data_IF_181881754872
#
_entry.id   IF_181881754872
#
_cell.length_a   1.000
_cell.length_b   1.000
_cell.length_c   1.000
_cell.angle_alpha   90.00
_cell.angle_beta   90.00
_cell.angle_gamma   90.00
#
_symmetry.space_group_name_H-M   'P 1'
#
loop_
_entity.id
_entity.type
_entity.pdbx_description
1 polymer ?
#
# COMPACT_ATOMS: atom_id res chain seq x y z
N UNK A 1 -20.92 -19.55 24.57
CA UNK A 1 -21.35 -18.19 24.20
C UNK A 1 -21.84 -18.18 22.52
N UNK A 2 -22.83 -17.47 21.98
CA UNK A 2 -22.96 -17.36 20.63
C UNK A 2 -22.36 -15.77 20.65
N UNK A 3 -21.75 -15.46 19.62
CA UNK A 3 -21.16 -14.41 19.29
C UNK A 3 -22.12 -13.61 18.26
N UNK A 4 -23.09 -13.10 18.57
CA UNK A 4 -23.79 -11.97 17.20
C UNK A 4 -23.43 -11.08 16.13
N UNK A 5 -23.59 -10.95 15.18
CA UNK A 5 -23.09 -10.23 14.29
C UNK A 5 -22.80 -8.84 14.62
N UNK A 6 -21.56 -8.37 14.71
CA UNK A 6 -21.36 -7.12 14.78
C UNK A 6 -21.91 -6.01 13.86
N UNK A 7 -22.43 -6.01 13.03
CA UNK A 7 -23.01 -5.70 11.62
C UNK A 7 -24.49 -5.04 11.99
N UNK A 8 -24.85 -6.38 12.39
CA UNK A 8 -26.55 -5.76 12.48
C UNK A 8 -26.98 -5.99 13.90
N UNK A 9 -26.16 -6.82 14.72
CA UNK A 9 -26.92 -7.43 16.47
C UNK A 9 -27.67 -8.56 16.35
N UNK A 10 -28.76 -8.74 14.98
CA UNK A 10 -29.66 -9.43 15.51
C UNK A 10 -29.40 -10.44 15.19
N UNK A 11 -28.68 -11.01 14.13
CA UNK A 11 -28.33 -12.99 14.00
C UNK A 11 -27.00 -13.29 14.54
N UNK A 12 -26.97 -14.47 14.71
CA UNK A 12 -25.67 -15.29 15.28
C UNK A 12 -24.42 -14.66 14.26
N UNK A 13 -23.28 -14.50 14.48
CA UNK A 13 -22.38 -14.45 13.86
C UNK A 13 -22.05 -15.68 12.93
N UNK A 14 -21.65 -15.98 11.47
CA UNK A 14 -21.43 -17.24 11.02
C UNK A 14 -20.38 -16.93 10.32
N UNK A 15 -19.69 -15.93 9.75
CA UNK A 15 -18.59 -15.47 9.31
C UNK A 15 -17.39 -14.65 9.99
N UNK A 16 -15.91 -14.48 10.11
CA UNK A 16 -15.25 -13.49 10.17
C UNK A 16 -14.21 -12.53 8.87
N UNK A 17 -14.54 -11.46 9.15
CA UNK A 17 -13.87 -11.23 7.88
C UNK A 17 -12.39 -10.52 8.08
N UNK A 18 -11.70 -10.87 7.20
CA UNK A 18 -10.11 -11.43 7.46
C UNK A 18 -8.81 -9.52 7.24
N UNK A 19 -10.17 -8.38 6.93
CA UNK A 19 -9.39 -7.38 6.53
C UNK A 19 -9.48 -6.39 8.06
N UNK A 20 -10.96 -6.54 8.78
CA UNK A 20 -11.10 -5.54 9.92
C UNK A 20 -11.65 -6.78 11.06
N UNK A 21 -11.55 -7.97 10.90
CA UNK A 21 -12.05 -8.93 11.92
C UNK A 21 -13.37 -8.96 12.34
N UNK A 22 -14.33 -8.12 12.09
CA UNK A 22 -15.59 -8.10 12.41
C UNK A 22 -16.18 -9.60 11.87
N UNK A 23 -17.06 -10.03 13.15
CA UNK A 23 -17.84 -11.00 12.61
C UNK A 23 -19.46 -10.66 12.34
N UNK A 24 -19.76 -11.38 11.15
CA UNK A 24 -20.74 -11.20 10.16
C UNK A 24 -21.71 -12.28 10.27
N UNK A 25 -23.22 -12.24 9.66
CA UNK A 25 -24.26 -13.30 9.83
C UNK A 25 -23.93 -13.81 7.87
N UNK A 26 -24.25 -13.03 7.21
CA UNK A 26 -24.49 -12.93 5.70
C UNK A 26 -23.33 -11.88 5.17
N UNK A 27 -23.50 -12.31 3.81
CA UNK A 27 -22.70 -11.53 2.92
C UNK A 27 -23.37 -9.74 2.39
N UNK A 28 -24.95 -9.68 3.15
CA UNK A 28 -25.71 -8.61 3.01
C UNK A 28 -24.87 -7.87 4.14
N UNK A 29 -25.09 -7.87 5.27
CA UNK A 29 -23.80 -7.66 6.61
C UNK A 29 -22.56 -7.55 5.79
N UNK A 30 -21.67 -8.36 5.31
CA UNK A 30 -19.89 -7.84 5.18
C UNK A 30 -19.97 -6.82 3.77
N UNK A 31 -21.31 -6.68 2.89
CA UNK A 31 -21.57 -5.48 2.15
C UNK A 31 -22.21 -4.24 2.87
N UNK A 32 -22.49 -4.15 3.84
CA UNK A 32 -23.47 -3.03 4.27
C UNK A 32 -22.31 -1.75 4.84
N UNK A 33 -22.86 -0.51 4.64
CA UNK A 33 -22.01 0.28 4.66
C UNK A 33 -22.08 0.51 6.95
N UNK A 34 -22.32 -0.14 7.82
CA UNK A 34 -22.20 -0.64 8.82
C UNK A 34 -20.63 -1.20 8.69
N UNK A 35 -20.66 -2.02 7.92
CA UNK A 35 -19.18 -3.12 7.87
C UNK A 35 -18.17 -1.67 7.61
N UNK A 36 -17.54 -0.82 8.60
CA UNK A 36 -16.90 0.01 7.98
C UNK A 36 -14.97 -0.63 8.31
N UNK A 37 -14.43 -0.91 7.85
CA UNK A 37 -12.93 -1.05 7.92
C UNK A 37 -12.20 -0.06 8.15
N UNK A 38 -12.34 0.35 9.44
CA UNK A 38 -11.91 1.17 10.26
C UNK A 38 -10.25 0.46 10.29
N UNK A 39 -9.03 1.16 9.73
CA UNK A 39 -7.90 0.38 9.62
C UNK A 39 -7.71 1.44 11.15
N UNK A 40 -7.50 0.52 12.11
CA UNK A 40 -7.35 0.53 13.52
C UNK A 40 -6.05 1.88 13.79
N UNK A 41 -6.17 3.35 13.53
CA UNK A 41 -5.58 4.03 14.71
C UNK A 41 -5.87 3.45 16.01
N UNK A 42 -4.82 2.56 16.87
CA UNK A 42 -5.41 2.83 18.46
C UNK A 42 -5.54 3.89 19.43
N UNK A 43 -6.58 3.06 20.34
CA UNK A 43 -6.47 4.33 21.57
C UNK A 43 -7.91 4.76 21.55
N UNK A 44 -8.53 4.70 22.54
CA UNK A 44 -8.43 4.16 24.25
C UNK A 44 -10.17 3.84 24.54
N UNK A 45 -10.46 2.93 25.23
CA UNK A 45 -10.34 3.06 27.02
C UNK A 45 -10.57 1.64 28.05
N UNK A 46 -10.08 1.45 28.77
CA UNK A 46 -9.76 1.22 30.32
C UNK A 46 -11.10 0.33 30.78
N UNK A 47 -10.21 -1.40 31.46
CA UNK A 47 -10.21 -1.80 32.62
C UNK A 47 -9.30 -3.39 32.47
N UNK A 48 -8.65 -3.42 33.79
CA UNK A 48 -8.13 -4.47 33.98
C UNK A 48 -6.82 -5.41 33.28
N UNK A 49 -5.84 -5.08 34.08
CA UNK A 49 -4.32 -5.58 34.69
C UNK A 49 -3.54 -6.39 34.07
N UNK A 50 -2.61 -5.90 33.96
CA UNK A 50 -1.18 -6.35 34.19
C UNK A 50 -0.74 -7.80 33.40
N UNK A 51 0.72 -7.88 33.35
CA UNK A 51 1.99 -7.46 32.57
C UNK A 51 1.98 -7.88 30.83
N UNK A 52 2.90 -6.84 30.69
CA UNK A 52 3.78 -7.40 28.81
C UNK A 52 4.55 -8.68 28.51
N UNK A 53 4.62 -8.80 27.53
CA UNK A 53 5.93 -8.72 27.01
C UNK A 53 5.76 -7.46 25.26
N UNK A 54 6.72 -6.68 25.95
CA UNK A 54 7.41 -5.99 24.74
C UNK A 54 7.32 -6.91 23.45
N UNK A 55 6.54 -7.15 22.50
CA UNK A 55 6.96 -7.32 20.90
C UNK A 55 7.13 -6.22 20.19
N UNK A 56 8.55 -5.58 20.30
CA UNK A 56 9.34 -4.64 19.56
C UNK A 56 8.39 -5.23 17.68
N UNK A 57 7.62 -4.41 17.22
CA UNK A 57 6.96 -4.38 15.55
C UNK A 57 8.33 -4.32 15.40
N UNK A 58 9.22 -5.03 14.65
CA UNK A 58 10.26 -4.53 13.91
C UNK A 58 9.41 -4.62 12.48
N UNK A 59 9.99 -3.27 12.24
CA UNK A 59 9.18 -2.58 10.66
C UNK A 59 10.45 -3.61 9.70
N UNK A 60 10.10 -4.70 9.36
CA UNK A 60 10.46 -5.17 7.74
C UNK A 60 11.45 -4.73 7.00
N UNK A 61 12.52 -3.74 7.29
CA UNK A 61 13.34 -3.03 6.57
C UNK A 61 13.70 -4.13 5.53
N UNK A 62 12.98 -3.84 4.20
CA UNK A 62 13.25 -4.64 3.01
C UNK A 62 14.74 -4.59 3.08
N UNK A 63 15.67 -5.67 2.24
CA UNK A 63 17.32 -5.29 2.07
C UNK A 63 17.44 -4.18 1.18
N UNK A 64 18.33 -3.12 2.04
CA UNK A 64 18.63 -2.24 1.19
C UNK A 64 19.10 -2.17 -0.09
N UNK A 65 18.37 -2.42 -1.25
CA UNK A 65 18.92 -2.51 -2.50
C UNK A 65 20.73 -1.57 -2.82
N UNK A 66 21.50 -2.00 -3.17
CA UNK A 66 22.70 -1.73 -2.85
C UNK A 66 22.71 -0.95 -3.97
N UNK A 67 21.97 -0.84 -5.49
CA UNK A 67 21.52 0.44 -6.46
C UNK A 67 21.19 1.36 -5.75
N UNK A 68 19.94 1.33 -4.86
CA UNK A 68 19.21 2.58 -4.34
C UNK A 68 19.92 2.82 -2.75
N UNK A 69 21.13 2.51 -2.37
CA UNK A 69 21.51 2.94 -1.61
C UNK A 69 22.90 3.80 -2.16
N UNK A 70 23.41 3.52 -3.30
CA UNK A 70 24.38 4.24 -4.03
C UNK A 70 23.57 5.26 -4.72
N UNK A 71 22.58 5.28 -5.40
CA UNK A 71 22.10 6.17 -5.98
C UNK A 71 21.19 7.48 -4.66
N UNK A 72 21.56 7.10 -3.63
CA UNK A 72 20.53 8.58 -2.60
C UNK A 72 21.75 9.22 -2.04
N UNK A 73 23.19 8.48 -2.41
CA UNK A 73 24.50 9.12 -2.45
C UNK A 73 24.46 10.59 -2.82
N UNK A 74 23.74 10.40 -4.38
CA UNK A 74 24.57 11.34 -5.80
C UNK A 74 23.07 12.55 -5.21
N UNK A 75 23.50 13.37 -4.88
CA UNK A 75 23.49 14.91 -5.00
C UNK A 75 21.87 15.15 -6.26
N UNK A 76 21.91 14.55 -7.20
CA UNK A 76 21.49 15.09 -8.20
C UNK A 76 19.79 14.29 -8.34
N UNK A 77 20.55 13.07 -7.85
CA UNK A 77 19.13 11.78 -7.97
C UNK A 77 18.34 12.81 -6.23
N UNK A 78 18.42 13.02 -5.36
CA UNK A 78 18.17 13.60 -3.98
C UNK A 78 17.27 14.55 -4.71
N UNK A 79 17.61 15.59 -5.63
CA UNK A 79 17.42 17.29 -6.26
C UNK A 79 15.92 16.52 -6.96
N UNK A 80 15.99 15.47 -8.03
CA UNK A 80 15.03 14.90 -8.71
C UNK A 80 13.64 14.21 -7.97
N UNK A 81 14.52 13.53 -6.63
CA UNK A 81 13.44 12.99 -6.04
C UNK A 81 12.50 14.11 -4.90
N UNK A 82 13.24 15.55 -5.32
CA UNK A 82 12.29 16.51 -4.35
C UNK A 82 11.59 17.23 -5.41
N UNK A 83 11.59 16.97 -6.80
CA UNK A 83 10.54 17.31 -7.74
C UNK A 83 9.32 17.01 -7.48
N UNK A 84 7.86 17.83 -7.49
CA UNK A 84 6.67 17.53 -7.05
C UNK A 84 5.99 16.52 -7.96
N UNK A 85 6.63 16.80 -9.38
CA UNK A 85 5.92 15.82 -10.61
C UNK A 85 6.17 14.63 -10.29
N UNK A 86 7.92 14.05 -10.08
CA UNK A 86 8.64 12.90 -9.98
C UNK A 86 8.04 12.15 -8.77
N UNK A 87 7.48 12.71 -7.67
CA UNK A 87 6.88 12.37 -6.87
C UNK A 87 5.48 12.10 -6.43
N UNK A 88 4.58 12.96 -7.36
CA UNK A 88 3.32 12.61 -7.79
C UNK A 88 3.44 10.93 -8.86
N UNK A 89 4.59 10.86 -9.76
CA UNK A 89 4.46 10.35 -10.09
C UNK A 89 5.00 8.44 -9.57
N UNK A 90 5.81 8.66 -8.82
CA UNK A 90 5.91 7.72 -7.78
C UNK A 90 4.69 7.25 -7.27
N UNK A 91 3.72 8.29 -6.36
CA UNK A 91 3.22 7.85 -5.42
C UNK A 91 2.05 7.38 -6.55
N UNK A 92 1.69 7.79 -7.96
CA UNK A 92 0.81 6.94 -8.65
C UNK A 92 1.23 5.50 -8.82
N UNK A 93 2.41 4.79 -9.12
CA UNK A 93 3.08 3.92 -9.18
C UNK A 93 3.23 3.35 -8.14
N UNK A 94 3.39 3.62 -7.03
CA UNK A 94 3.31 2.89 -5.90
C UNK A 94 1.89 2.80 -5.19
N UNK A 95 0.61 3.52 -5.59
CA UNK A 95 -0.61 3.13 -5.39
C UNK A 95 -1.33 2.32 -6.91
N UNK A 96 -0.73 2.04 -7.55
CA UNK A 96 -0.94 0.91 -8.54
C UNK A 96 -0.30 -0.53 -8.38
N UNK A 97 0.68 -0.45 -7.80
CA UNK A 97 1.50 -1.61 -7.19
C UNK A 97 0.90 -2.39 -5.91
N UNK A 98 0.24 -1.74 -5.24
CA UNK A 98 -0.61 -2.19 -4.00
C UNK A 98 -1.73 -1.70 -4.19
N UNK A 99 -2.58 -1.49 -4.91
CA UNK A 99 -3.91 -1.30 -4.38
C UNK A 99 -4.96 -2.09 -5.45
N UNK A 100 -5.12 -3.13 -5.19
CA UNK A 100 -5.73 -4.34 -5.71
C UNK A 100 -7.32 -3.68 -6.32
N UNK A 101 -7.62 -2.83 -5.51
CA UNK A 101 -8.86 -2.26 -5.76
C UNK A 101 -8.69 -0.82 -6.82
N UNK A 102 -7.95 -0.33 -7.21
CA UNK A 102 -7.88 0.68 -8.32
C UNK A 102 -7.38 -0.23 -9.49
N UNK A 103 -6.13 -1.46 -9.72
CA UNK A 103 -5.96 -1.99 -10.56
C UNK A 103 -7.04 -3.06 -10.89
N UNK A 104 -7.56 -3.57 -10.09
CA UNK A 104 -8.89 -4.88 -10.15
C UNK A 104 -7.36 -6.19 -10.46
N UNK A 105 -6.12 -6.12 -10.11
CA UNK A 105 -5.39 -7.23 -10.61
C UNK A 105 -5.10 -7.90 -9.07
N UNK A 106 -5.81 -8.81 -8.95
CA UNK A 106 -5.51 -10.08 -7.75
C UNK A 106 -3.89 -10.31 -7.42
N UNK A 107 -3.32 -10.27 -8.61
CA UNK A 107 -2.05 -11.09 -8.56
C UNK A 107 -0.41 -9.74 -8.72
N UNK A 108 1.00 -9.87 -8.14
CA UNK A 108 1.44 -9.17 -8.25
C UNK A 108 2.18 -8.83 -10.01
N UNK A 109 1.98 -10.28 -10.41
CA UNK A 109 2.60 -9.84 -11.89
C UNK A 109 1.97 -8.87 -12.54
N UNK A 110 0.56 -9.11 -13.09
CA UNK A 110 -0.53 -8.37 -13.13
C UNK A 110 -0.75 -6.64 -12.92
N UNK A 111 -0.55 -6.28 -11.79
CA UNK A 111 -0.09 -5.46 -11.32
C UNK A 111 1.14 -4.62 -11.44
N UNK A 112 2.09 -5.19 -11.62
CA UNK A 112 3.36 -4.94 -12.46
C UNK A 112 3.43 -4.19 -13.78
N UNK A 113 2.95 -5.46 -14.83
CA UNK A 113 2.37 -4.81 -16.16
C UNK A 113 1.99 -3.65 -16.03
N UNK A 114 0.44 -3.47 -14.98
CA UNK A 114 -0.08 -2.14 -15.18
C UNK A 114 0.77 -1.03 -14.83
N UNK A 115 1.97 -1.37 -13.74
CA UNK A 115 2.48 -0.63 -13.90
C UNK A 115 3.87 -0.16 -14.64
N UNK A 116 4.08 -1.24 -15.28
CA UNK A 116 5.40 -1.15 -16.55
C UNK A 116 4.74 -0.47 -18.05
N UNK A 117 2.88 -0.50 -17.79
CA UNK A 117 2.57 0.20 -18.88
C UNK A 117 2.55 1.96 -18.48
N UNK A 118 2.20 2.23 -17.54
CA UNK A 118 2.08 3.39 -16.81
C UNK A 118 3.02 4.26 -16.65
N UNK A 119 4.48 3.55 -16.77
CA UNK A 119 5.72 4.18 -16.00
C UNK A 119 5.73 4.33 -17.80
N UNK A 120 5.74 3.71 -19.00
CA UNK A 120 6.16 3.52 -20.01
C UNK A 120 5.50 5.30 -20.64
N UNK A 121 4.41 5.40 -20.30
CA UNK A 121 3.67 6.70 -20.49
C UNK A 121 4.01 8.07 -19.95
N UNK A 122 5.07 7.74 -19.12
CA UNK A 122 5.59 8.67 -18.08
C UNK A 122 7.32 9.11 -19.09
N UNK A 123 7.80 8.01 -20.18
CA UNK A 123 9.45 7.87 -20.40
C UNK A 123 8.93 8.58 -21.67
N UNK A 124 10.24 9.40 -22.68
CA UNK A 124 10.32 9.77 -23.95
C UNK A 124 9.73 9.13 -24.80
N UNK A 125 8.91 9.40 -25.48
CA UNK A 125 7.65 9.08 -26.47
C UNK A 125 6.61 9.00 -26.11
N UNK A 126 5.76 8.98 -24.45
CA UNK A 126 5.06 8.37 -23.82
C UNK A 126 3.90 9.71 -23.98
N UNK A 127 2.73 9.11 -23.82
CA UNK A 127 1.42 10.15 -23.75
C UNK A 127 1.91 11.44 -22.77
N UNK A 128 2.01 11.09 -21.55
CA UNK A 128 2.59 11.72 -20.26
C UNK A 128 3.94 11.91 -20.03
N UNK A 129 4.39 12.28 -21.40
CA UNK A 129 6.22 12.45 -21.29
C UNK A 129 6.53 13.60 -20.36
N UNK A 130 7.17 12.90 -19.26
CA UNK A 130 8.05 13.49 -18.40
C UNK A 130 9.64 13.65 -18.37
N UNK A 131 10.12 15.06 -18.38
CA UNK A 131 11.76 15.16 -19.24
C UNK A 131 12.11 14.79 -17.79
N UNK A 132 11.88 15.42 -16.92
CA UNK A 132 12.99 15.07 -15.23
C UNK A 132 12.56 13.72 -14.92
N UNK A 133 11.14 12.84 -15.29
CA UNK A 133 11.08 11.81 -14.96
C UNK A 133 11.53 10.47 -15.87
N UNK A 134 11.91 10.99 -16.97
CA UNK A 134 13.06 9.92 -17.78
C UNK A 134 14.23 10.56 -17.33
N UNK A 135 14.91 11.52 -17.09
CA UNK A 135 16.20 11.94 -16.31
C UNK A 135 16.39 11.22 -14.94
N UNK A 136 15.48 10.55 -14.41
CA UNK A 136 14.87 10.04 -13.13
C UNK A 136 15.61 8.49 -13.61
N UNK A 137 14.40 8.30 -14.27
CA UNK A 137 14.56 7.07 -15.22
C UNK A 137 16.06 6.47 -15.80
N UNK A 138 16.57 7.47 -16.06
CA UNK A 138 17.68 7.46 -16.92
C UNK A 138 19.08 6.70 -15.64
N UNK A 139 19.16 8.05 -14.81
CA UNK A 139 19.74 7.66 -13.39
C UNK A 139 19.54 6.31 -13.02
N UNK A 140 18.68 5.89 -12.95
CA UNK A 140 18.69 4.65 -12.28
C UNK A 140 19.10 2.94 -13.22
N UNK A 141 18.80 3.58 -14.08
CA UNK A 141 19.63 2.52 -15.49
C UNK A 141 21.06 2.46 -15.49
N UNK A 142 21.40 3.81 -15.06
CA UNK A 142 22.77 3.75 -15.51
C UNK A 142 23.50 3.32 -14.33
N UNK A 143 23.13 3.19 -13.21
CA UNK A 143 23.52 2.73 -11.93
C UNK A 143 23.09 0.99 -11.97
N UNK A 144 22.22 0.50 -12.60
CA UNK A 144 21.44 -0.93 -12.76
C UNK A 144 22.39 -1.82 -13.39
N UNK A 145 23.98 -1.83 -13.81
CA UNK A 145 24.54 -2.69 -14.50
C UNK A 145 25.57 -2.98 -13.44
#
# INVERSE_FOLDING_TARGET
MSTNCEVCLENKSKYKCPKCGIRYCSLICFKSEKHVHEIVSNQLDTEATIPAPTTESKQETQPEDPVITKLLQSDKFRELLKEPSIQLNLGILQELLNNVSITNEYNTEGRVEIVSKKLANYRSGGLEENALFEEFCQLILDNSE
#
